data_IF_347442843456
#
_entry.id   IF_347442843456
#
_cell.length_a   1.000
_cell.length_b   1.000
_cell.length_c   1.000
_cell.angle_alpha   90.00
_cell.angle_beta   90.00
_cell.angle_gamma   90.00
#
_symmetry.space_group_name_H-M   'P 1'
#
loop_
_entity.id
_entity.type
_entity.pdbx_description
1 polymer ?
#
# COMPACT_ATOMS: atom_id res chain seq x y z
N UNK A 1 30.24 4.86 -16.90
CA UNK A 1 29.40 6.11 -17.62
C UNK A 1 28.13 5.59 -17.40
N UNK A 2 27.21 5.53 -16.99
CA UNK A 2 25.76 5.41 -17.47
C UNK A 2 25.15 5.66 -18.90
N UNK A 3 25.18 5.07 -20.26
CA UNK A 3 23.89 5.36 -21.07
C UNK A 3 23.12 6.31 -20.64
N UNK A 4 23.01 7.36 -21.42
CA UNK A 4 21.59 8.34 -21.23
C UNK A 4 20.78 7.05 -22.03
N UNK A 5 19.71 6.70 -21.72
CA UNK A 5 18.56 6.05 -21.83
C UNK A 5 17.45 7.14 -21.95
N UNK A 6 17.51 7.76 -23.12
CA UNK A 6 16.31 8.67 -23.80
C UNK A 6 14.94 7.59 -23.23
N UNK A 7 14.34 8.29 -22.34
CA UNK A 7 12.76 7.73 -23.07
C UNK A 7 12.10 7.93 -24.16
N UNK A 8 11.94 6.78 -24.89
CA UNK A 8 11.09 7.13 -26.15
C UNK A 8 10.17 8.50 -26.06
N UNK A 9 10.13 9.16 -27.08
CA UNK A 9 9.34 10.43 -27.19
C UNK A 9 8.18 9.64 -27.47
N UNK A 10 7.11 10.52 -27.49
CA UNK A 10 5.66 10.21 -27.38
C UNK A 10 4.87 9.60 -28.67
N UNK A 11 4.44 8.61 -28.71
CA UNK A 11 3.76 8.66 -29.97
C UNK A 11 2.76 9.42 -30.65
N UNK A 12 2.85 10.15 -31.47
CA UNK A 12 2.47 11.51 -32.52
C UNK A 12 0.57 10.88 -32.29
N UNK A 13 -0.19 9.58 -31.89
CA UNK A 13 -1.42 9.41 -32.33
C UNK A 13 -2.03 9.42 -30.74
N UNK A 14 -1.19 9.49 -29.97
CA UNK A 14 -1.58 10.41 -28.73
C UNK A 14 -2.84 11.44 -28.46
N UNK A 15 -3.92 10.50 -27.96
CA UNK A 15 -5.26 11.74 -27.73
C UNK A 15 -4.98 12.71 -26.96
N UNK A 16 -5.22 13.64 -27.11
CA UNK A 16 -5.10 15.09 -26.00
C UNK A 16 -6.07 15.10 -25.70
N UNK A 17 -6.30 15.26 -23.98
CA UNK A 17 -7.24 16.12 -23.33
C UNK A 17 -6.74 17.48 -22.47
N UNK A 18 -7.75 18.20 -22.63
CA UNK A 18 -7.74 19.83 -22.31
C UNK A 18 -8.09 19.95 -21.04
N UNK A 19 -7.85 20.98 -20.63
CA UNK A 19 -8.33 21.34 -18.82
C UNK A 19 -9.01 22.32 -19.11
N UNK A 20 -9.91 22.61 -18.92
CA UNK A 20 -10.93 24.03 -18.85
C UNK A 20 -10.02 25.10 -18.38
N UNK A 21 -11.02 25.95 -18.89
CA UNK A 21 -10.18 27.25 -18.58
C UNK A 21 -10.27 27.72 -16.81
N UNK A 22 -9.20 28.07 -15.99
CA UNK A 22 -9.46 28.41 -14.98
C UNK A 22 -9.27 26.87 -13.91
N UNK A 23 -9.05 25.85 -14.43
CA UNK A 23 -9.05 24.29 -13.90
C UNK A 23 -8.10 23.87 -13.60
N UNK A 24 -6.77 24.37 -14.17
CA UNK A 24 -5.65 23.99 -13.57
C UNK A 24 -4.70 24.08 -12.55
N UNK A 25 -5.10 24.99 -12.00
CA UNK A 25 -4.27 25.24 -10.80
C UNK A 25 -3.55 24.52 -9.86
N UNK A 26 -4.18 23.32 -9.61
CA UNK A 26 -3.75 22.41 -9.05
C UNK A 26 -2.73 21.78 -9.10
N UNK A 27 -2.82 20.98 -10.82
CA UNK A 27 -1.73 20.52 -11.32
C UNK A 27 -0.43 21.46 -11.63
N UNK A 28 -0.42 22.73 -11.49
CA UNK A 28 0.31 23.38 -11.50
C UNK A 28 1.36 23.38 -10.70
N UNK A 29 0.28 22.87 -9.62
CA UNK A 29 1.00 23.02 -8.25
C UNK A 29 1.64 21.76 -8.06
N UNK A 30 1.78 20.62 -9.03
CA UNK A 30 1.99 19.76 -8.75
C UNK A 30 1.06 18.28 -7.99
N UNK A 31 -0.18 18.47 -8.13
CA UNK A 31 -1.31 17.34 -8.00
C UNK A 31 -1.34 16.54 -9.18
N UNK A 32 -1.15 15.23 -9.15
CA UNK A 32 -1.28 14.61 -10.25
C UNK A 32 -2.65 13.54 -10.68
N UNK A 33 -4.25 14.39 -10.00
CA UNK A 33 -5.18 14.27 -10.34
C UNK A 33 -5.47 15.65 -11.07
N UNK A 34 -6.42 15.05 -12.00
CA UNK A 34 -7.27 15.84 -12.57
C UNK A 34 -9.05 14.99 -12.65
N UNK A 35 -9.38 15.81 -12.33
CA UNK A 35 -10.93 15.42 -12.00
C UNK A 35 -12.02 15.49 -13.35
N UNK A 36 -12.75 14.61 -13.67
CA UNK A 36 -13.66 14.82 -14.79
C UNK A 36 -14.57 16.04 -14.92
N UNK A 37 -14.73 16.79 -13.91
CA UNK A 37 -15.34 18.62 -13.93
C UNK A 37 -14.27 19.03 -13.75
N UNK A 38 -12.77 19.19 -13.96
CA UNK A 38 -12.15 19.86 -14.70
C UNK A 38 -11.69 19.80 -16.04
N UNK A 39 -12.16 19.06 -16.94
CA UNK A 39 -12.20 18.54 -18.27
C UNK A 39 -12.40 19.35 -19.06
N UNK A 40 -12.10 19.80 -20.39
CA UNK A 40 -12.79 20.34 -21.08
C UNK A 40 -13.72 19.50 -22.53
N UNK A 41 -15.05 19.61 -22.54
CA UNK A 41 -15.40 18.48 -23.75
C UNK A 41 -15.75 16.86 -22.90
N UNK A 42 -16.34 16.29 -23.86
CA UNK A 42 -16.94 14.30 -23.33
C UNK A 42 -15.80 13.71 -23.05
N UNK A 43 -15.59 12.85 -22.41
CA UNK A 43 -14.76 11.79 -21.98
C UNK A 43 -14.50 10.35 -23.00
N UNK A 44 -16.22 10.04 -23.75
CA UNK A 44 -16.85 9.31 -24.18
C UNK A 44 -16.04 8.66 -25.13
N UNK A 45 -15.21 9.49 -25.84
CA UNK A 45 -14.18 8.74 -26.74
C UNK A 45 -12.73 8.46 -26.33
N UNK A 46 -12.76 7.98 -25.55
CA UNK A 46 -11.87 7.69 -24.49
C UNK A 46 -11.68 6.02 -23.76
N UNK A 47 -10.65 5.24 -23.57
CA UNK A 47 -11.02 4.03 -23.52
C UNK A 47 -10.38 4.40 -22.01
N UNK A 48 -11.13 3.66 -20.57
CA UNK A 48 -10.21 3.15 -19.83
C UNK A 48 -9.04 2.74 -19.77
N UNK A 49 -7.65 3.06 -18.98
CA UNK A 49 -6.64 3.02 -18.88
C UNK A 49 -5.80 3.56 -20.13
N UNK A 50 -6.67 4.27 -21.28
CA UNK A 50 -5.82 4.62 -22.27
C UNK A 50 -4.91 5.98 -22.32
N UNK A 51 -3.29 5.86 -22.86
CA UNK A 51 -2.55 7.03 -22.07
C UNK A 51 -2.73 8.64 -23.18
N UNK A 52 -2.85 9.46 -21.93
CA UNK A 52 -3.24 10.64 -23.17
C UNK A 52 -2.50 11.72 -23.22
N UNK A 53 -2.24 12.79 -23.75
CA UNK A 53 -1.16 14.05 -23.86
C UNK A 53 -2.05 14.71 -22.82
N UNK A 54 -1.36 16.18 -22.17
CA UNK A 54 -2.70 16.90 -21.34
C UNK A 54 -1.87 18.39 -21.73
N UNK A 55 -3.28 19.06 -21.91
CA UNK A 55 -3.01 20.32 -22.22
C UNK A 55 -3.66 21.43 -21.93
N UNK A 56 -3.34 22.69 -21.39
CA UNK A 56 -4.26 23.81 -21.09
C UNK A 56 -4.98 24.36 -21.80
N UNK A 57 -6.31 24.83 -21.46
CA UNK A 57 -7.06 25.60 -22.52
C UNK A 57 -6.26 26.69 -23.28
N UNK A 58 -5.21 26.80 -23.19
CA UNK A 58 -4.47 27.81 -24.17
C UNK A 58 -3.12 26.73 -24.83
N UNK A 59 -3.76 25.24 -25.00
CA UNK A 59 -2.72 24.50 -25.74
C UNK A 59 -1.32 24.12 -25.20
N UNK A 60 -1.05 24.99 -23.97
CA UNK A 60 0.46 24.61 -23.71
C UNK A 60 0.17 23.14 -23.22
N UNK A 61 1.31 22.30 -23.22
CA UNK A 61 1.34 21.00 -22.63
C UNK A 61 1.26 21.27 -20.79
N UNK A 62 1.34 20.09 -20.31
CA UNK A 62 0.95 20.12 -18.87
C UNK A 62 1.48 18.49 -18.44
N UNK A 63 1.68 17.67 -19.03
CA UNK A 63 2.02 15.84 -18.87
C UNK A 63 1.44 15.34 -19.22
N UNK A 64 1.76 13.80 -19.19
CA UNK A 64 1.40 12.49 -20.10
C UNK A 64 0.53 11.96 -18.91
N UNK A 65 -0.07 11.26 -18.83
CA UNK A 65 -1.29 10.68 -17.83
C UNK A 65 -1.88 9.47 -18.62
N UNK A 66 -2.51 8.50 -17.84
CA UNK A 66 -3.91 8.12 -17.91
C UNK A 66 -5.01 8.39 -18.25
N UNK A 67 -6.36 8.01 -18.25
CA UNK A 67 -7.64 8.39 -18.49
C UNK A 67 -8.51 6.87 -17.78
N UNK A 68 -9.24 7.37 -17.27
CA UNK A 68 -10.77 6.49 -16.62
C UNK A 68 -11.39 7.22 -17.03
N UNK A 69 -12.27 7.32 -18.07
CA UNK A 69 -13.54 8.37 -18.03
C UNK A 69 -14.85 7.98 -17.52
N UNK A 70 -14.76 7.16 -17.01
CA UNK A 70 -16.17 6.26 -15.58
C UNK A 70 -15.48 7.20 -14.38
N UNK A 71 -14.31 7.20 -13.78
CA UNK A 71 -13.39 7.34 -12.89
C UNK A 71 -14.10 9.28 -12.51
N UNK A 72 -14.27 9.28 -11.54
CA UNK A 72 -14.49 11.08 -11.08
C UNK A 72 -13.25 11.35 -11.27
N UNK A 73 -11.89 10.86 -10.48
CA UNK A 73 -10.21 11.12 -10.91
C UNK A 73 -9.74 10.85 -12.14
N UNK A 74 -10.74 11.64 -13.12
CA UNK A 74 -10.88 10.91 -14.64
C UNK A 74 -9.30 10.98 -15.30
N UNK A 75 -8.47 11.28 -14.76
CA UNK A 75 -7.26 11.77 -15.25
C UNK A 75 -5.77 11.60 -14.32
N UNK A 76 -5.31 10.55 -14.68
CA UNK A 76 -4.26 10.43 -13.70
C UNK A 76 -2.72 10.78 -14.46
N UNK A 77 -1.40 11.68 -13.44
CA UNK A 77 -0.18 12.16 -14.73
C UNK A 77 0.51 11.36 -14.37
N UNK A 78 1.61 10.30 -15.18
CA UNK A 78 2.73 10.33 -15.31
C UNK A 78 3.89 10.45 -15.01
N UNK A 79 3.89 11.31 -16.38
CA UNK A 79 5.01 12.79 -16.32
C UNK A 79 4.45 13.68 -17.01
N UNK A 80 5.37 14.96 -16.60
CA UNK A 80 5.97 16.17 -17.31
C UNK A 80 6.26 16.17 -18.15
N UNK A 81 7.20 15.64 -18.84
CA UNK A 81 7.86 15.65 -20.01
C UNK A 81 7.10 15.33 -20.94
N UNK A 82 7.17 14.99 -22.43
CA UNK A 82 6.47 14.40 -23.54
C UNK A 82 7.15 13.23 -24.10
N UNK A 83 6.69 12.52 -23.05
CA UNK A 83 8.07 10.97 -23.00
C UNK A 83 5.99 9.57 -22.54
N UNK A 84 6.68 8.45 -22.90
CA UNK A 84 5.97 7.70 -23.34
C UNK A 84 6.46 6.96 -21.64
N UNK A 85 4.93 6.09 -20.95
CA UNK A 85 5.40 5.72 -20.06
C UNK A 85 5.95 4.03 -20.21
N UNK A 86 7.16 4.00 -20.79
CA UNK A 86 7.71 2.87 -21.73
C UNK A 86 8.49 1.74 -20.13
N UNK A 87 8.84 0.67 -20.06
CA UNK A 87 9.85 0.46 -19.47
C UNK A 87 10.61 0.92 -18.57
N UNK A 88 11.58 1.54 -19.18
CA UNK A 88 12.82 2.72 -18.57
C UNK A 88 12.51 4.16 -18.03
N UNK A 89 11.02 4.14 -18.00
CA UNK A 89 10.53 5.31 -17.25
C UNK A 89 9.73 4.49 -15.57
N UNK A 90 9.19 3.29 -16.17
CA UNK A 90 9.21 2.39 -14.58
C UNK A 90 10.10 2.48 -14.01
N UNK A 91 11.05 1.79 -14.86
CA UNK A 91 12.50 1.12 -13.81
C UNK A 91 13.26 2.18 -13.32
N UNK A 92 13.15 3.55 -13.93
CA UNK A 92 13.69 4.80 -13.14
C UNK A 92 13.16 4.96 -12.10
N UNK A 93 11.60 5.21 -12.43
CA UNK A 93 10.94 5.81 -10.93
C UNK A 93 10.91 4.10 -9.94
N UNK A 94 11.12 3.38 -10.04
CA UNK A 94 10.61 2.12 -9.11
C UNK A 94 12.38 2.37 -8.46
N UNK A 95 13.10 2.49 -9.09
CA UNK A 95 14.58 2.20 -8.93
C UNK A 95 14.97 3.88 -7.67
N UNK A 96 14.55 4.84 -7.96
CA UNK A 96 14.28 6.00 -7.20
C UNK A 96 13.86 6.13 -5.85
N UNK A 97 12.47 5.38 -6.32
CA UNK A 97 11.72 4.90 -4.74
C UNK A 97 11.99 4.57 -3.96
N UNK A 98 12.76 2.90 -4.06
CA UNK A 98 13.66 2.02 -3.56
C UNK A 98 15.08 2.33 -2.79
N UNK A 99 15.51 3.51 -3.76
CA UNK A 99 16.90 4.30 -2.91
C UNK A 99 15.99 4.86 -2.16
N UNK A 100 15.58 6.20 -1.81
CA UNK A 100 14.37 6.82 -1.16
C UNK A 100 14.40 5.85 0.05
N UNK A 101 14.24 4.66 0.02
CA UNK A 101 13.42 3.42 0.77
C UNK A 101 14.64 3.17 2.00
N UNK A 102 15.80 2.82 1.37
CA UNK A 102 17.16 2.62 1.72
C UNK A 102 18.23 3.59 2.43
N UNK A 103 18.00 4.47 2.03
CA UNK A 103 18.36 5.56 2.64
C UNK A 103 17.27 6.69 3.90
N UNK A 104 16.40 6.03 4.01
CA UNK A 104 15.50 6.13 5.26
C UNK A 104 15.22 5.26 6.26
N UNK A 105 15.43 3.83 5.98
CA UNK A 105 15.29 2.82 6.71
C UNK A 105 16.54 1.75 7.00
N UNK A 106 17.20 1.97 6.01
CA UNK A 106 18.77 1.57 6.59
C UNK A 106 19.21 -0.11 5.72
N UNK A 107 18.35 0.03 4.69
CA UNK A 107 18.01 -1.34 4.57
C UNK A 107 17.44 -2.75 5.39
N UNK A 108 16.33 -2.03 5.70
CA UNK A 108 15.11 -2.96 5.67
C UNK A 108 14.84 -4.21 4.90
N UNK A 109 14.70 -5.75 5.37
CA UNK A 109 14.42 -6.62 4.43
C UNK A 109 12.68 -6.28 3.91
N UNK A 110 11.87 -6.13 5.07
CA UNK A 110 10.60 -5.74 4.78
C UNK A 110 9.59 -4.02 5.17
N UNK A 111 9.28 -3.83 3.53
CA UNK A 111 9.20 -2.13 3.35
C UNK A 111 8.34 -1.99 1.82
N UNK A 112 7.56 -1.11 2.05
CA UNK A 112 6.78 -0.79 0.71
C UNK A 112 7.82 0.30 0.12
N UNK A 113 8.18 -0.55 -0.82
CA UNK A 113 9.31 -0.27 -2.08
C UNK A 113 8.55 1.60 -2.54
N UNK A 114 7.25 1.06 -3.50
CA UNK A 114 6.03 2.41 -4.02
C UNK A 114 5.07 2.50 -3.50
N UNK A 115 4.63 3.75 -3.05
CA UNK A 115 3.24 4.44 -2.35
C UNK A 115 2.81 5.10 -3.38
N UNK A 116 2.42 4.21 -4.93
CA UNK A 116 1.41 5.24 -5.56
C UNK A 116 2.10 6.72 -5.77
N UNK A 117 1.10 7.58 -5.67
CA UNK A 117 1.27 9.17 -6.28
C UNK A 117 2.61 10.04 -5.37
N UNK A 118 2.61 9.33 -4.09
CA UNK A 118 3.69 9.56 -3.43
C UNK A 118 5.25 9.28 -3.97
N UNK A 119 5.32 8.34 -4.47
CA UNK A 119 6.65 8.13 -5.92
C UNK A 119 6.26 8.23 -7.12
N UNK A 120 5.27 9.52 -7.20
CA UNK A 120 5.34 9.70 -8.57
C UNK A 120 4.33 8.27 -9.39
N UNK A 121 3.81 6.87 -9.45
CA UNK A 121 3.40 6.40 -10.39
C UNK A 121 2.09 6.05 -9.44
N UNK A 122 1.23 7.22 -10.23
CA UNK A 122 -0.32 6.60 -9.51
C UNK A 122 -0.83 5.74 -9.37
N UNK A 123 -1.59 4.79 -8.63
CA UNK A 123 -1.90 3.52 -8.95
C UNK A 123 -1.27 2.39 -8.40
N UNK A 124 0.35 2.72 -8.32
CA UNK A 124 0.79 1.23 -8.50
C UNK A 124 1.25 1.47 -7.01
N UNK A 125 1.21 0.12 -5.72
CA UNK A 125 1.81 -0.04 -4.48
C UNK A 125 2.39 -1.28 -4.80
N UNK A 126 4.05 -1.38 -4.40
CA UNK A 126 4.70 -2.48 -4.17
C UNK A 126 5.40 -2.84 -3.03
N UNK A 127 5.11 -3.63 -2.16
CA UNK A 127 5.63 -3.83 -0.94
C UNK A 127 6.54 -5.18 -0.93
N UNK A 128 7.52 -5.03 -0.17
CA UNK A 128 8.90 -5.99 -0.22
C UNK A 128 8.87 -7.01 1.43
N UNK A 129 8.86 -8.41 1.00
CA UNK A 129 8.53 -8.91 2.17
C UNK A 129 10.28 -9.83 1.48
N UNK A 130 11.01 -9.47 2.29
CA UNK A 130 12.57 -10.30 2.54
C UNK A 130 12.61 -11.05 0.85
N UNK A 131 12.55 -12.02 0.25
CA UNK A 131 12.87 -12.04 -1.01
C UNK A 131 11.43 -12.33 -1.93
N UNK A 132 10.17 -12.11 -1.37
CA UNK A 132 9.05 -12.19 -1.99
C UNK A 132 8.53 -10.64 -1.81
N UNK A 133 7.88 -10.04 -3.36
CA UNK A 133 7.25 -8.65 -3.72
C UNK A 133 5.96 -8.84 -4.06
N UNK A 134 5.21 -7.79 -3.56
CA UNK A 134 3.91 -8.04 -3.65
C UNK A 134 3.66 -6.68 -3.74
N UNK A 135 2.65 -6.92 -5.40
CA UNK A 135 1.95 -5.59 -6.43
C UNK A 135 0.58 -5.67 -6.41
N UNK A 136 0.09 -4.39 -6.33
CA UNK A 136 -1.42 -3.80 -6.15
C UNK A 136 -0.68 -2.83 -7.41
N UNK A 137 -2.45 -2.85 -8.12
CA UNK A 137 -2.91 -1.84 -9.22
C UNK A 137 -4.13 -1.57 -8.23
N UNK A 138 -3.94 0.03 -8.35
CA UNK A 138 -5.89 0.44 -7.61
C UNK A 138 -6.25 1.21 -8.78
N UNK A 139 -6.09 1.15 -9.64
CA UNK A 139 -6.45 1.95 -10.94
C UNK A 139 -6.08 0.90 -12.34
N UNK A 140 -7.02 0.96 -13.28
CA UNK A 140 -7.07 0.43 -14.44
C UNK A 140 -5.91 0.99 -15.07
N UNK A 141 -5.68 1.89 -15.36
CA UNK A 141 -4.25 2.27 -16.42
C UNK A 141 -3.39 1.77 -16.12
N UNK A 142 -3.09 1.71 -14.30
CA UNK A 142 -1.76 1.12 -13.86
C UNK A 142 -1.71 -0.67 -13.90
N UNK A 143 -3.08 -0.95 -13.85
CA UNK A 143 -3.09 -2.62 -14.32
C UNK A 143 -2.37 -2.79 -15.37
N UNK A 144 -2.52 -2.30 -16.36
CA UNK A 144 -2.22 -2.29 -18.07
C UNK A 144 -0.62 -2.37 -17.98
N UNK A 145 0.37 -1.93 -17.15
CA UNK A 145 1.49 -1.93 -16.59
C UNK A 145 2.07 -3.13 -16.35
N UNK A 146 1.28 -3.62 -15.07
CA UNK A 146 1.63 -4.63 -14.35
C UNK A 146 2.89 -5.88 -15.18
N UNK A 147 2.39 -6.37 -16.29
CA UNK A 147 3.68 -7.12 -17.07
C UNK A 147 4.99 -6.36 -16.97
N UNK A 148 5.04 -5.53 -17.90
CA UNK A 148 5.89 -4.78 -17.70
C UNK A 148 6.65 -4.38 -16.15
N UNK A 149 5.54 -3.82 -15.28
CA UNK A 149 6.50 -3.73 -13.89
C UNK A 149 6.68 -5.02 -13.01
N UNK A 150 6.29 -6.23 -13.40
CA UNK A 150 6.67 -7.69 -13.25
C UNK A 150 8.04 -7.85 -13.68
N UNK A 151 8.46 -7.60 -15.19
CA UNK A 151 9.89 -8.07 -15.35
C UNK A 151 10.88 -6.78 -15.12
N UNK A 152 10.09 -5.48 -14.37
CA UNK A 152 11.90 -4.68 -13.49
C UNK A 152 11.41 -4.77 -12.48
N UNK A 153 10.54 -5.78 -11.35
CA UNK A 153 10.81 -6.17 -10.04
C UNK A 153 11.74 -7.92 -10.43
N UNK A 154 11.52 -8.50 -11.38
CA UNK A 154 12.53 -9.31 -11.42
C UNK A 154 14.07 -8.70 -11.40
N UNK A 155 14.08 -7.81 -12.22
CA UNK A 155 15.36 -7.27 -12.93
C UNK A 155 16.12 -6.61 -11.80
N UNK A 156 15.57 -5.53 -10.83
CA UNK A 156 15.84 -5.04 -9.54
C UNK A 156 16.20 -5.93 -8.77
N UNK A 157 14.95 -6.75 -8.12
CA UNK A 157 15.24 -7.64 -6.78
C UNK A 157 15.23 -9.15 -6.67
N UNK A 158 15.12 -9.58 -7.92
CA UNK A 158 15.43 -10.94 -8.40
C UNK A 158 14.61 -12.02 -6.94
N UNK A 159 13.29 -11.76 -6.80
CA UNK A 159 11.98 -12.16 -5.86
C UNK A 159 12.35 -14.23 -5.90
N UNK A 160 12.10 -14.38 -4.84
CA UNK A 160 12.02 -15.89 -4.77
C UNK A 160 10.02 -15.88 -5.66
N UNK A 161 9.28 -15.11 -5.45
CA UNK A 161 7.95 -14.87 -6.05
C UNK A 161 7.66 -13.68 -6.42
N UNK A 162 6.76 -13.43 -6.67
CA UNK A 162 5.49 -12.05 -7.38
C UNK A 162 4.72 -12.40 -7.44
N UNK A 163 4.16 -11.60 -6.19
CA UNK A 163 2.16 -11.97 -5.44
C UNK A 163 1.86 -11.12 -6.33
N UNK A 164 0.44 -10.98 -7.02
CA UNK A 164 -0.49 -9.61 -7.54
C UNK A 164 -1.60 -10.15 -6.93
N UNK A 165 -1.81 -9.05 -5.31
CA UNK A 165 -3.20 -8.44 -4.76
C UNK A 165 -3.57 -7.46 -5.05
N UNK A 166 -4.67 -8.43 -5.20
CA UNK A 166 -5.90 -6.65 -6.15
C UNK A 166 -7.70 -7.05 -6.25
N UNK A 167 -7.96 -6.62 -4.64
CA UNK A 167 -9.15 -6.97 -3.90
C UNK A 167 -9.33 -5.74 -3.28
N UNK A 168 -9.12 -4.42 -3.53
CA UNK A 168 -9.57 -3.31 -3.00
C UNK A 168 -11.06 -2.96 -3.75
N UNK A 169 -11.72 -2.36 -2.36
CA UNK A 169 -13.11 -1.58 -3.24
C UNK A 169 -13.41 -0.61 -3.65
N UNK A 170 -12.30 0.10 -4.01
CA UNK A 170 -11.94 1.13 -4.68
C UNK A 170 -12.30 0.87 -6.25
N UNK A 171 -12.23 -0.82 -6.63
CA UNK A 171 -11.98 -0.96 -7.60
C UNK A 171 -13.47 -1.23 -8.55
N UNK A 172 -14.59 -1.71 -7.46
CA UNK A 172 -16.09 -1.55 -7.87
C UNK A 172 -16.34 -0.23 -9.06
N UNK A 173 -15.84 1.11 -8.56
CA UNK A 173 -16.17 2.37 -9.14
C UNK A 173 -15.18 2.55 -10.30
N UNK A 174 -14.09 1.39 -10.41
CA UNK A 174 -13.39 1.24 -11.62
C UNK A 174 -13.56 0.12 -12.75
N UNK A 175 -14.86 -0.54 -12.04
CA UNK A 175 -15.22 -1.59 -12.76
C UNK A 175 -14.22 -3.24 -13.16
N UNK A 176 -13.24 -3.35 -12.06
CA UNK A 176 -11.95 -4.19 -12.36
C UNK A 176 -12.53 -5.54 -11.37
N UNK A 177 -11.90 -6.31 -12.26
CA UNK A 177 -11.87 -7.92 -11.92
C UNK A 177 -11.09 -8.03 -10.73
N UNK A 178 -11.08 -8.87 -9.34
CA UNK A 178 -10.40 -9.18 -8.49
C UNK A 178 -9.25 -10.17 -8.68
N UNK A 179 -8.16 -10.14 -8.31
CA UNK A 179 -7.37 -10.75 -9.04
C UNK A 179 -6.14 -11.17 -7.51
N UNK A 180 -5.88 -12.30 -7.14
CA UNK A 180 -5.31 -12.96 -6.38
C UNK A 180 -4.58 -14.17 -6.99
N UNK A 181 -2.63 -13.82 -7.30
CA UNK A 181 -2.40 -14.94 -8.26
C UNK A 181 -0.52 -14.59 -7.80
N UNK A 182 -0.19 -15.64 -8.11
CA UNK A 182 1.45 -15.69 -7.96
C UNK A 182 1.90 -15.32 -9.70
N UNK A 183 2.17 -14.23 -9.91
CA UNK A 183 2.74 -13.78 -11.26
C UNK A 183 4.08 -14.37 -11.96
N UNK A 184 5.35 -14.82 -10.80
CA UNK A 184 6.03 -15.74 -10.95
C UNK A 184 6.95 -16.10 -10.04
N UNK A 185 7.69 -17.00 -9.68
CA UNK A 185 8.37 -17.70 -8.88
C UNK A 185 7.81 -19.02 -8.36
N UNK A 186 8.29 -19.03 -7.06
CA UNK A 186 7.43 -20.13 -6.48
C UNK A 186 7.08 -19.59 -4.81
N UNK A 187 5.78 -19.58 -4.65
CA UNK A 187 5.74 -18.92 -3.08
C UNK A 187 5.37 -20.28 -1.92
N UNK A 188 5.90 -20.24 -1.17
CA UNK A 188 5.92 -21.53 0.14
C UNK A 188 4.50 -21.41 0.75
N UNK A 189 3.62 -20.36 0.34
CA UNK A 189 2.91 -20.12 1.51
C UNK A 189 3.04 -19.53 2.27
N UNK A 190 2.37 -19.46 3.77
CA UNK A 190 2.06 -18.59 5.18
C UNK A 190 3.72 -18.91 5.73
N UNK A 191 4.53 -17.81 5.86
CA UNK A 191 5.93 -17.68 6.52
C UNK A 191 6.06 -17.13 7.23
N UNK A 192 7.29 -17.23 8.15
CA UNK A 192 7.35 -16.33 9.61
C UNK A 192 8.38 -15.97 9.09
N UNK A 193 8.21 -14.20 9.19
CA UNK A 193 9.43 -12.81 8.79
C UNK A 193 9.50 -12.44 10.14
N UNK A 194 11.00 -11.84 10.03
CA UNK A 194 11.36 -10.84 11.04
C UNK A 194 11.08 -9.35 10.71
N UNK A 195 10.52 -8.67 11.33
CA UNK A 195 9.93 -7.12 11.18
C UNK A 195 10.98 -6.48 12.71
N UNK A 196 11.95 -5.96 12.53
CA UNK A 196 12.67 -5.22 12.86
C UNK A 196 12.61 -6.04 14.70
N UNK A 197 13.27 -7.45 14.78
CA UNK A 197 13.20 -7.93 15.54
C UNK A 197 12.18 -9.15 16.15
N UNK A 198 10.67 -8.58 15.37
CA UNK A 198 9.26 -8.88 15.89
C UNK A 198 9.16 -9.94 14.95
N UNK A 199 9.11 -11.17 15.37
CA UNK A 199 8.24 -12.38 14.48
C UNK A 199 6.94 -12.53 14.23
N UNK A 200 6.81 -12.68 12.80
CA UNK A 200 5.11 -12.46 12.37
C UNK A 200 5.11 -13.79 11.06
N UNK A 201 4.14 -14.40 11.71
CA UNK A 201 3.63 -15.56 10.14
C UNK A 201 2.64 -14.93 9.68
N UNK A 202 3.36 -14.96 8.24
CA UNK A 202 2.34 -13.95 7.23
C UNK A 202 1.86 -14.30 6.01
N UNK A 203 1.14 -14.54 5.86
CA UNK A 203 -0.09 -15.08 4.11
C UNK A 203 0.24 -13.98 3.69
N UNK A 204 1.19 -14.17 2.39
CA UNK A 204 1.11 -12.81 1.48
C UNK A 204 0.21 -12.88 0.32
N UNK A 205 -0.50 -14.34 0.47
CA UNK A 205 -1.54 -14.57 -0.88
C UNK A 205 -2.93 -14.82 -0.58
N UNK A 206 -3.09 -15.17 0.72
CA UNK A 206 -4.16 -15.15 1.23
C UNK A 206 -4.60 -14.45 2.93
N UNK A 207 -4.25 -14.10 3.06
CA UNK A 207 -4.67 -13.39 4.17
C UNK A 207 -4.61 -11.82 4.17
N UNK A 208 -5.05 -10.87 4.94
CA UNK A 208 -5.16 -9.47 5.19
C UNK A 208 -4.45 -8.49 4.06
N UNK A 209 -5.07 -7.67 3.67
CA UNK A 209 -4.02 -6.50 3.19
C UNK A 209 -3.15 -7.00 2.04
N UNK A 210 -1.56 -7.13 2.30
CA UNK A 210 -0.32 -7.37 1.38
C UNK A 210 0.28 -8.53 2.90
N UNK A 211 -0.03 -8.73 3.91
CA UNK A 211 0.37 -9.66 4.81
C UNK A 211 0.83 -8.61 6.36
N UNK A 212 1.25 -8.00 6.42
CA UNK A 212 1.60 -6.53 7.88
C UNK A 212 0.96 -5.68 7.43
N UNK A 213 0.58 -4.67 8.40
CA UNK A 213 0.37 -3.24 8.29
C UNK A 213 1.56 -2.43 8.34
N UNK A 214 2.63 -2.24 7.06
CA UNK A 214 3.76 -1.77 7.09
C UNK A 214 3.73 -0.46 7.24
N UNK A 215 2.27 -0.09 7.40
CA UNK A 215 2.01 1.89 7.37
C UNK A 215 2.54 1.76 9.30
N UNK A 216 2.29 0.94 10.39
CA UNK A 216 1.90 0.86 11.39
C UNK A 216 3.72 0.81 12.27
N UNK A 217 4.35 0.61 11.57
CA UNK A 217 5.94 -0.48 12.00
C UNK A 217 5.91 0.69 12.87
N UNK A 218 5.89 2.12 12.29
CA UNK A 218 6.96 2.99 13.50
C UNK A 218 6.34 3.43 14.99
N UNK A 219 4.98 3.01 15.00
CA UNK A 219 3.97 2.89 16.20
C UNK A 219 4.11 1.91 16.95
N UNK A 220 4.34 0.99 15.79
CA UNK A 220 4.80 -0.60 16.96
C UNK A 220 6.08 -0.27 17.29
N UNK A 221 7.31 0.63 17.03
CA UNK A 221 8.32 0.97 17.96
C UNK A 221 8.73 1.88 18.86
N UNK A 222 7.56 2.97 18.61
CA UNK A 222 6.89 3.71 19.96
C UNK A 222 7.07 3.07 21.32
N UNK A 223 6.10 1.87 20.90
CA UNK A 223 5.49 1.19 22.34
C UNK A 223 6.98 0.81 22.87
N UNK A 224 8.00 0.21 22.44
CA UNK A 224 9.74 0.27 22.93
C UNK A 224 9.82 1.47 24.20
N UNK A 225 8.78 2.39 24.32
CA UNK A 225 9.39 3.70 25.08
C UNK A 225 8.90 3.76 25.84
N UNK A 226 7.55 3.08 26.20
CA UNK A 226 6.27 3.18 27.57
C UNK A 226 5.33 1.52 27.69
N UNK A 227 6.35 0.75 27.17
CA UNK A 227 5.37 -0.49 27.43
C UNK A 227 5.71 -1.16 28.58
N UNK A 228 7.08 -0.80 28.96
CA UNK A 228 7.88 -1.65 30.00
C UNK A 228 7.01 -1.43 31.03
N UNK A 229 7.07 -3.02 32.06
CA UNK A 229 6.35 -3.24 33.17
C UNK A 229 4.73 -2.73 33.28
N UNK A 230 4.08 -2.61 31.84
CA UNK A 230 3.07 -2.17 32.15
C UNK A 230 1.52 -3.13 31.55
N UNK A 231 0.36 -2.79 32.12
CA UNK A 231 -0.47 -3.58 31.88
C UNK A 231 -1.16 -2.92 30.01
N UNK A 232 -1.51 -3.68 29.18
CA UNK A 232 -2.07 -3.23 27.85
C UNK A 232 -3.24 -3.61 27.10
N UNK A 233 -4.13 -2.48 26.84
CA UNK A 233 -4.96 -3.06 25.80
C UNK A 233 -5.13 -2.86 24.76
N UNK A 234 -5.21 -3.81 23.81
CA UNK A 234 -4.75 -3.57 22.01
C UNK A 234 -6.26 -3.84 21.67
N UNK A 235 -7.18 -3.17 21.19
CA UNK A 235 -7.92 -2.68 20.96
C UNK A 235 -8.25 -3.28 19.10
N UNK A 236 -9.07 -3.74 18.31
CA UNK A 236 -9.26 -3.86 17.02
C UNK A 236 -7.50 -4.45 16.51
N UNK A 237 -7.19 -5.19 17.16
CA UNK A 237 -5.72 -5.91 17.78
C UNK A 237 -5.41 -6.67 16.38
N UNK A 238 -6.13 -7.22 15.14
CA UNK A 238 -5.78 -7.85 14.16
C UNK A 238 -5.22 -9.30 13.97
N UNK A 239 -3.61 -9.42 13.89
CA UNK A 239 -2.48 -10.02 14.25
C UNK A 239 -1.84 -10.14 15.14
N UNK A 240 -2.47 -9.48 16.30
CA UNK A 240 -1.73 -8.51 17.49
C UNK A 240 -0.48 -7.94 17.46
N UNK A 241 -0.31 -7.28 15.94
CA UNK A 241 0.73 -6.07 15.68
C UNK A 241 1.16 -5.31 17.12
N UNK A 242 0.50 -4.82 17.64
CA UNK A 242 0.22 -3.51 18.61
C UNK A 242 0.57 -4.08 20.39
N UNK A 243 0.34 -5.22 20.72
CA UNK A 243 -0.30 -5.97 21.41
C UNK A 243 1.05 -6.51 21.79
N UNK A 244 1.60 -7.72 20.54
CA UNK A 244 2.74 -8.53 21.23
C UNK A 244 3.78 -7.80 20.74
N UNK A 245 4.09 -6.55 19.74
CA UNK A 245 5.36 -5.28 20.13
C UNK A 245 5.32 -5.33 21.78
N UNK A 246 4.39 -4.50 22.52
CA UNK A 246 4.42 -4.28 23.64
C UNK A 246 4.63 -5.17 24.75
N UNK A 247 4.89 -6.79 24.14
CA UNK A 247 4.84 -7.43 25.14
C UNK A 247 6.48 -7.60 24.60
N UNK A 248 7.08 -7.87 23.62
CA UNK A 248 8.67 -8.23 23.99
C UNK A 248 9.40 -6.70 24.32
N UNK A 249 8.54 -6.05 24.06
CA UNK A 249 9.45 -4.50 25.34
C UNK A 249 8.79 -4.47 26.66
N UNK A 250 8.79 -5.51 26.99
CA UNK A 250 8.43 -6.04 28.42
C UNK A 250 7.04 -5.65 29.31
N UNK A 251 6.10 -4.92 28.84
CA UNK A 251 4.83 -5.01 28.88
C UNK A 251 4.60 -6.43 30.21
N UNK A 252 3.74 -6.10 31.51
CA UNK A 252 3.57 -7.30 32.13
C UNK A 252 2.50 -7.96 31.58
N UNK A 253 1.31 -7.30 31.32
CA UNK A 253 0.58 -8.13 30.26
C UNK A 253 -0.13 -7.16 29.06
N UNK A 254 -0.92 -7.89 28.31
CA UNK A 254 -1.60 -7.73 27.02
C UNK A 254 -2.87 -8.31 26.84
N UNK A 255 -3.69 -7.57 26.89
CA UNK A 255 -5.24 -8.19 26.47
C UNK A 255 -5.18 -7.55 24.78
N UNK A 256 -5.67 -8.07 23.97
CA UNK A 256 -6.14 -8.51 22.45
C UNK A 256 -7.49 -8.21 22.27
N UNK A 257 -8.33 -7.13 21.65
CA UNK A 257 -9.41 -7.69 21.37
C UNK A 257 -9.85 -7.50 19.82
N UNK A 258 -10.23 -9.07 18.80
CA UNK A 258 -10.66 -8.08 17.60
C UNK A 258 -12.37 -8.96 17.43
N UNK A 259 -12.85 -9.11 16.26
CA UNK A 259 -13.78 -9.79 15.90
C UNK A 259 -13.55 -10.82 15.16
N UNK A 260 -12.52 -11.16 14.51
CA UNK A 260 -11.93 -11.85 13.66
C UNK A 260 -11.30 -13.17 14.13
N UNK A 261 -12.14 -14.27 14.52
CA UNK A 261 -11.25 -15.35 15.20
C UNK A 261 -10.12 -15.79 14.34
N UNK A 262 -10.21 -15.87 13.12
CA UNK A 262 -8.80 -16.35 12.35
C UNK A 262 -8.23 -15.08 12.45
N UNK A 263 -8.19 -13.84 12.66
CA UNK A 263 -6.62 -12.78 12.94
C UNK A 263 -6.26 -13.30 14.61
N UNK A 264 -7.18 -13.47 15.58
CA UNK A 264 -6.42 -13.97 16.73
C UNK A 264 -6.11 -15.40 16.55
N UNK A 265 -6.31 -16.35 16.06
CA UNK A 265 -5.49 -17.54 15.70
C UNK A 265 -3.85 -17.13 15.56
N UNK A 266 -3.93 -16.21 14.45
CA UNK A 266 -2.40 -15.70 14.16
C UNK A 266 -2.32 -14.91 14.72
N UNK A 267 -2.76 -14.36 15.60
CA UNK A 267 -1.87 -13.50 16.68
C UNK A 267 -1.95 -14.15 17.87
N UNK A 268 -2.32 -15.50 18.50
CA UNK A 268 -1.64 -16.48 19.11
C UNK A 268 -0.26 -17.58 18.74
N UNK A 269 -0.66 -17.35 17.30
CA UNK A 269 0.56 -18.00 16.55
C UNK A 269 2.18 -17.23 17.06
N UNK A 270 1.92 -15.41 16.32
CA UNK A 270 2.54 -14.66 16.60
C UNK A 270 3.09 -14.25 18.11
N UNK A 271 2.74 -14.42 19.09
CA UNK A 271 2.52 -14.31 20.32
C UNK A 271 3.74 -15.35 20.85
N UNK A 272 3.41 -16.78 20.34
CA UNK A 272 4.57 -17.41 20.55
C UNK A 272 5.68 -17.68 19.80
N UNK A 273 5.89 -17.32 18.67
CA UNK A 273 7.10 -16.88 17.71
C UNK A 273 8.04 -15.62 18.48
N UNK A 274 7.29 -15.38 18.73
CA UNK A 274 7.80 -13.99 19.97
C UNK A 274 8.44 -14.64 21.42
N UNK A 275 7.73 -15.83 21.74
CA UNK A 275 8.19 -16.39 23.06
C UNK A 275 7.18 -15.41 24.46
N UNK A 276 6.31 -14.89 24.36
CA UNK A 276 5.26 -13.38 24.94
C UNK A 276 3.80 -14.02 24.82
N UNK A 277 3.74 -15.60 24.99
CA UNK A 277 2.09 -15.75 25.05
C UNK A 277 1.92 -16.20 26.41
N UNK A 278 2.38 -16.08 27.02
CA UNK A 278 2.74 -16.23 28.78
C UNK A 278 1.97 -14.48 29.46
N UNK A 279 2.00 -13.69 28.66
CA UNK A 279 1.54 -12.58 29.21
C UNK A 279 0.73 -11.99 27.88
N UNK A 280 -0.35 -12.43 26.97
CA UNK A 280 -0.61 -12.62 25.86
C UNK A 280 -1.96 -13.18 25.83
N UNK A 281 -3.20 -12.10 26.11
CA UNK A 281 -4.55 -12.85 26.07
C UNK A 281 -5.06 -12.06 25.14
N UNK A 282 -6.00 -13.35 24.08
CA UNK A 282 -6.59 -12.95 22.54
C UNK A 282 -8.22 -12.92 22.87
N UNK A 283 -9.08 -12.14 22.64
CA UNK A 283 -10.24 -12.13 22.73
C UNK A 283 -11.12 -11.73 21.82
N UNK A 284 -12.26 -12.63 21.34
CA UNK A 284 -13.01 -12.66 20.02
C UNK A 284 -14.15 -11.84 20.87
N UNK A 285 -14.31 -10.66 20.36
CA UNK A 285 -15.76 -9.93 20.23
C UNK A 285 -15.76 -8.41 19.87
N UNK A 286 -16.90 -8.15 19.79
CA UNK A 286 -17.17 -6.49 19.51
C UNK A 286 -16.29 -5.46 20.50
N UNK A 287 -15.21 -4.77 20.17
CA UNK A 287 -14.90 -4.03 21.03
C UNK A 287 -15.55 -2.81 21.63
N UNK A 288 -16.49 -2.16 20.99
CA UNK A 288 -17.61 -1.67 21.88
C UNK A 288 -18.31 -2.49 23.05
N UNK A 289 -18.33 -3.53 22.94
CA UNK A 289 -19.13 -4.94 23.99
C UNK A 289 -17.85 -4.42 25.08
N UNK A 290 -16.84 -5.17 24.48
CA UNK A 290 -15.91 -5.57 25.98
C UNK A 290 -15.03 -4.28 26.37
N UNK A 291 -15.46 -3.16 25.86
CA UNK A 291 -14.96 -1.92 26.26
C UNK A 291 -15.95 -1.28 27.48
N UNK A 292 -17.01 -1.86 27.27
CA UNK A 292 -18.54 -1.46 28.08
C UNK A 292 -18.34 -1.98 29.30
N UNK A 293 -18.23 -3.49 29.11
CA UNK A 293 -18.01 -4.70 30.28
C UNK A 293 -16.78 -4.18 31.29
N UNK A 294 -15.77 -3.83 30.42
CA UNK A 294 -14.09 -3.38 31.35
C UNK A 294 -14.75 -2.38 32.50
N UNK A 295 -15.45 -1.48 31.55
CA UNK A 295 -15.76 -0.02 32.24
C UNK A 295 -16.85 -0.68 33.58
N UNK A 296 -17.77 -1.59 33.14
CA UNK A 296 -18.51 -1.49 34.46
C UNK A 296 -17.79 -2.67 35.03
N UNK A 297 -17.27 -2.99 34.90
CA UNK A 297 -15.87 -4.21 36.10
C UNK A 297 -14.81 -2.88 36.89
N UNK A 298 -14.76 -1.57 36.41
CA UNK A 298 -14.02 -1.06 36.79
C UNK A 298 -12.35 -1.33 36.32
N UNK A 299 -11.93 -2.11 35.37
CA UNK A 299 -10.86 -2.58 34.79
C UNK A 299 -10.12 -1.39 34.09
N UNK A 300 -8.15 -1.01 34.92
CA UNK A 300 -7.74 -0.04 34.13
C UNK A 300 -6.57 -0.84 33.87
N UNK A 301 -5.80 0.28 32.18
CA UNK A 301 -4.36 -0.42 31.46
C UNK A 301 -4.13 0.62 31.68
N UNK A 302 -3.04 0.51 31.69
CA UNK A 302 -1.88 1.59 31.80
C UNK A 302 -1.39 2.25 30.50
N UNK A 303 -1.95 1.47 29.71
CA UNK A 303 -2.11 1.72 27.96
C UNK A 303 -2.75 1.18 27.37
N UNK A 304 -3.73 1.77 26.03
CA UNK A 304 -5.32 1.29 25.69
C UNK A 304 -4.57 1.97 24.17
N UNK A 305 -4.67 1.28 23.09
CA UNK A 305 -4.27 1.35 21.50
C UNK A 305 -5.53 0.91 20.75
N UNK A 306 -5.93 2.30 20.10
CA UNK A 306 -7.16 2.35 19.61
C UNK A 306 -6.58 2.15 18.00
N UNK A 307 -6.93 0.95 17.25
CA UNK A 307 -6.59 0.82 15.84
C UNK A 307 -7.74 0.54 14.99
N UNK A 308 -8.93 1.21 14.68
CA UNK A 308 -9.97 0.81 14.62
C UNK A 308 -10.29 0.69 12.96
N UNK A 309 -11.06 0.06 11.71
CA UNK A 309 -11.07 0.36 10.57
C UNK A 309 -11.68 1.42 10.28
N UNK A 310 -11.10 2.27 9.12
CA UNK A 310 -11.92 3.35 8.79
C UNK A 310 -13.39 3.40 8.72
N UNK A 311 -13.86 4.22 9.43
CA UNK A 311 -15.18 4.65 9.18
C UNK A 311 -15.75 5.73 8.30
N UNK A 312 -14.94 6.20 7.72
CA UNK A 312 -15.32 7.61 6.87
C UNK A 312 -15.71 6.63 5.31
N UNK A 313 -17.03 6.31 4.67
CA UNK A 313 -16.92 6.03 3.77
C UNK A 313 -17.46 6.94 2.59
#
# INVERSE_FOLDING_TARGET
>A
MPSSTANSRLDPFVKTVQISEGRDYRVLRGNLWIYSNEISGDLKDHKPGEIVKIIRHNGKFLGIGYINPHSLVAVRILSRMEEMPDHNFFLQRITNADQKRNALLKNRSIYRVVFSEGDLLPGLIIDKYENIIVLQSTTIGMDQFIPVIQNIVQELFKPAATIFRNERIIREEEAFVSRKEVLDGVYPGPTDMELNGLQFRVDLLTGQKTGLYLDQVQNYHFLKTISKDKSVLDCCCYTGGFGITAAVYGAKSVAGIDISQEALIAARINADLNHVADRCDFIAGSVFEELRKRTAQNEQYDIIILDPPSFAR
#
